data_IF_402950764186
#
_entry.id   IF_402950764186
#
_cell.length_a   1.000
_cell.length_b   1.000
_cell.length_c   1.000
_cell.angle_alpha   90.00
_cell.angle_beta   90.00
_cell.angle_gamma   90.00
#
_symmetry.space_group_name_H-M   'P 1'
#
loop_
_entity.id
_entity.type
_entity.pdbx_description
1 polymer ?
#
# COMPACT_ATOMS: atom_id res chain seq x y z
N UNK A 1 15.40 15.50 -23.79
CA UNK A 1 14.40 15.25 -23.42
C UNK A 1 14.85 14.49 -21.97
N UNK A 2 14.04 15.21 -20.72
CA UNK A 2 13.94 14.42 -19.65
C UNK A 2 13.84 13.18 -20.02
N UNK A 3 13.99 12.16 -18.65
CA UNK A 3 13.55 10.68 -18.47
C UNK A 3 12.20 10.80 -17.95
N UNK A 4 11.37 9.47 -17.86
CA UNK A 4 9.76 9.61 -17.12
C UNK A 4 10.25 9.35 -15.67
N UNK A 5 11.63 9.10 -15.22
CA UNK A 5 11.85 9.11 -13.92
C UNK A 5 12.57 10.48 -13.64
N UNK A 6 13.16 10.80 -14.26
CA UNK A 6 13.45 12.53 -13.68
C UNK A 6 12.44 13.25 -13.71
N UNK A 7 11.32 13.19 -14.33
CA UNK A 7 9.96 13.89 -14.24
C UNK A 7 9.52 13.58 -12.85
N UNK A 8 9.48 11.80 -12.56
CA UNK A 8 8.48 11.39 -11.24
C UNK A 8 9.53 12.28 -10.13
N UNK A 9 10.71 11.75 -10.10
CA UNK A 9 11.51 12.48 -9.28
C UNK A 9 11.47 14.30 -8.91
N UNK A 10 10.89 14.90 -10.15
CA UNK A 10 10.92 16.39 -9.80
C UNK A 10 9.58 16.59 -9.28
N UNK A 11 8.68 15.96 -9.36
CA UNK A 11 7.40 16.30 -9.13
C UNK A 11 6.94 15.54 -7.69
N UNK A 12 7.83 14.26 -7.27
CA UNK A 12 7.40 13.89 -5.80
C UNK A 12 8.50 14.18 -5.20
N UNK A 13 9.35 14.54 -5.39
CA UNK A 13 10.78 14.80 -4.15
C UNK A 13 11.13 13.98 -3.95
N UNK A 14 10.96 12.45 -4.26
CA UNK A 14 11.71 11.38 -4.25
C UNK A 14 12.30 11.03 -5.12
N UNK A 15 13.91 10.86 -4.91
CA UNK A 15 14.89 10.40 -5.65
C UNK A 15 14.58 8.80 -6.41
N UNK A 16 14.77 8.54 -7.84
CA UNK A 16 15.12 7.33 -7.89
C UNK A 16 15.69 6.32 -6.99
N UNK A 17 16.93 6.21 -6.25
CA UNK A 17 17.80 5.64 -5.63
C UNK A 17 16.98 5.41 -4.67
N UNK A 18 15.99 6.50 -3.92
CA UNK A 18 15.07 5.73 -2.80
C UNK A 18 13.82 5.22 -3.21
N UNK A 19 13.11 5.49 -4.48
CA UNK A 19 12.64 4.76 -4.42
C UNK A 19 12.50 3.23 -4.88
N UNK A 20 14.06 3.13 -5.18
CA UNK A 20 14.33 1.53 -5.40
C UNK A 20 15.13 0.76 -4.47
N UNK A 21 15.20 1.57 -3.47
CA UNK A 21 16.10 1.36 -1.96
C UNK A 21 15.21 -0.50 -1.13
N UNK A 22 14.21 -0.34 -1.93
CA UNK A 22 13.29 -1.81 -1.17
C UNK A 22 13.98 -2.50 -2.10
N UNK A 23 14.94 -2.54 -3.19
CA UNK A 23 15.75 -3.89 -3.96
C UNK A 23 16.99 -4.22 -2.46
N UNK A 24 17.13 -3.32 -2.15
CA UNK A 24 18.49 -3.72 -1.03
C UNK A 24 18.06 -4.65 -0.16
N UNK A 25 16.79 -5.44 0.18
CA UNK A 25 16.35 -6.38 1.29
C UNK A 25 15.29 -7.10 0.87
N UNK A 26 15.17 -8.22 0.90
CA UNK A 26 14.05 -8.88 0.68
C UNK A 26 12.28 -8.42 1.54
N UNK A 27 11.94 -7.63 0.87
CA UNK A 27 10.79 -7.15 1.77
C UNK A 27 9.90 -8.39 2.23
N UNK A 28 9.43 -8.84 1.06
CA UNK A 28 8.97 -10.02 1.33
C UNK A 28 8.90 -11.60 2.47
N UNK A 29 9.82 -11.67 2.51
CA UNK A 29 10.56 -12.15 3.72
C UNK A 29 10.87 -11.93 4.84
N UNK A 30 11.21 -10.38 4.82
CA UNK A 30 11.44 -9.31 6.00
C UNK A 30 9.76 -9.24 6.51
N UNK A 31 8.66 -8.96 5.88
CA UNK A 31 6.97 -8.64 6.60
C UNK A 31 6.78 -10.16 6.65
N UNK A 32 7.64 -11.54 6.16
CA UNK A 32 6.27 -12.65 6.72
C UNK A 32 5.40 -13.31 5.87
N UNK A 33 6.22 -13.14 4.41
CA UNK A 33 5.41 -13.29 3.25
C UNK A 33 4.28 -12.77 2.66
N UNK A 34 3.60 -13.28 2.62
CA UNK A 34 2.25 -13.41 1.94
C UNK A 34 1.00 -12.03 2.11
N UNK A 35 1.09 -12.51 3.41
CA UNK A 35 0.21 -11.77 4.21
C UNK A 35 -0.59 -10.27 4.51
N UNK A 36 0.88 -9.79 4.67
CA UNK A 36 0.92 -8.26 5.05
C UNK A 36 1.06 -7.32 3.24
N UNK A 37 1.06 -8.33 2.43
CA UNK A 37 0.43 -7.49 1.24
C UNK A 37 -0.58 -7.24 0.91
N UNK A 38 -1.32 -9.16 1.11
CA UNK A 38 -2.89 -8.77 1.14
C UNK A 38 -3.71 -8.11 2.33
N UNK A 39 -3.44 -8.08 3.38
CA UNK A 39 -3.60 -6.82 4.21
C UNK A 39 -3.70 -5.12 3.94
N UNK A 40 -2.23 -5.25 3.81
CA UNK A 40 -2.57 -3.84 2.95
C UNK A 40 -3.13 -3.71 1.79
N UNK A 41 -3.14 -4.37 0.46
CA UNK A 41 -3.97 -3.97 -0.55
C UNK A 41 -5.59 -4.07 -0.20
N UNK A 42 -5.96 -4.82 0.74
CA UNK A 42 -7.48 -4.81 1.20
C UNK A 42 -8.09 -3.75 2.18
N UNK A 43 -7.07 -3.06 3.26
CA UNK A 43 -7.48 -2.25 3.35
C UNK A 43 -7.35 -0.21 2.90
N UNK A 44 -6.66 -1.11 2.14
CA UNK A 44 -6.22 0.32 0.83
C UNK A 44 -7.19 0.60 0.05
N UNK A 45 -7.86 -0.49 -0.58
CA UNK A 45 -8.96 -0.44 -1.47
C UNK A 45 -10.33 -0.71 -0.74
N UNK A 46 -10.66 -1.02 0.90
CA UNK A 46 -11.67 -0.62 1.24
C UNK A 46 -11.93 1.01 1.17
N UNK A 47 -10.81 1.67 1.64
CA UNK A 47 -10.28 3.32 1.54
C UNK A 47 -10.95 3.95 0.05
N UNK A 48 -10.23 2.97 -0.92
CA UNK A 48 -10.32 3.55 -2.43
C UNK A 48 -11.65 3.71 -2.82
N UNK A 49 -12.49 2.33 -2.50
CA UNK A 49 -13.73 2.22 -2.49
C UNK A 49 -14.96 3.01 -1.45
N UNK A 50 -15.08 3.21 -0.63
CA UNK A 50 -15.32 4.29 -0.03
C UNK A 50 -15.10 5.61 0.09
N UNK A 51 -14.06 6.20 -0.74
CA UNK A 51 -13.62 7.71 -0.57
C UNK A 51 -15.20 8.05 -1.07
N UNK A 52 -14.91 9.31 -0.26
CA UNK A 52 -15.89 10.25 -0.32
C UNK A 52 -16.14 11.35 -1.43
N UNK A 53 -14.72 11.24 -2.03
CA UNK A 53 -14.44 12.16 -3.21
C UNK A 53 -15.17 11.63 -4.45
N UNK A 54 -16.50 11.44 -5.19
CA UNK A 54 -16.66 10.85 -6.20
C UNK A 54 -15.75 11.00 -7.88
N UNK A 55 -15.04 12.30 -7.56
CA UNK A 55 -14.12 12.35 -8.91
C UNK A 55 -13.34 11.42 -8.75
N UNK A 56 -13.11 10.59 -7.58
CA UNK A 56 -11.62 10.01 -7.56
C UNK A 56 -12.09 8.48 -7.83
N UNK A 57 -13.23 7.68 -6.51
CA UNK A 57 -14.15 7.00 -6.70
C UNK A 57 -14.18 6.19 -7.52
N UNK A 58 -15.00 7.29 -8.88
CA UNK A 58 -15.52 7.02 -10.55
C UNK A 58 -14.52 6.43 -11.44
N UNK A 59 -13.07 6.53 -10.69
CA UNK A 59 -11.85 6.56 -11.30
C UNK A 59 -11.54 4.60 -11.41
N UNK A 60 -12.54 3.78 -10.25
CA UNK A 60 -12.46 2.41 -10.46
C UNK A 60 -13.75 1.80 -10.55
N UNK A 61 -15.22 3.07 -10.97
CA UNK A 61 -16.32 2.25 -10.96
C UNK A 61 -16.38 0.83 -11.76
N UNK A 62 -15.58 1.04 -13.07
CA UNK A 62 -15.20 -0.32 -14.51
C UNK A 62 -14.13 -1.96 -13.55
N UNK A 63 -13.78 -1.23 -12.16
CA UNK A 63 -13.17 -2.09 -11.62
C UNK A 63 -13.69 -2.93 -10.53
N UNK A 64 -13.53 -4.23 -10.37
CA UNK A 64 -13.97 -4.88 -9.26
C UNK A 64 -13.36 -4.91 -8.10
N UNK A 65 -13.61 -4.63 -6.94
CA UNK A 65 -12.60 -4.44 -6.13
C UNK A 65 -11.80 -5.48 -5.48
N UNK A 66 -12.27 -6.57 -5.16
CA UNK A 66 -11.89 -7.89 -5.51
C UNK A 66 -10.29 -8.34 -6.28
N UNK A 67 -10.98 -8.18 -7.53
CA UNK A 67 -9.81 -7.89 -8.73
C UNK A 67 -8.50 -6.72 -8.18
N UNK A 68 -9.21 -5.60 -8.17
CA UNK A 68 -8.21 -4.54 -8.15
C UNK A 68 -7.13 -4.76 -6.93
N UNK A 69 -7.80 -5.35 -5.44
CA UNK A 69 -6.93 -6.11 -4.31
C UNK A 69 -6.02 -7.08 -4.88
N UNK A 70 -6.30 -8.06 -5.96
CA UNK A 70 -5.91 -9.10 -6.36
C UNK A 70 -4.48 -8.43 -7.13
N UNK A 71 -4.73 -7.69 -8.11
CA UNK A 71 -3.75 -7.21 -8.82
C UNK A 71 -2.53 -6.41 -7.95
N UNK A 72 -3.07 -5.65 -7.13
CA UNK A 72 -2.07 -5.01 -6.29
C UNK A 72 -1.33 -5.80 -5.46
N UNK A 73 -1.58 -7.05 -4.66
CA UNK A 73 -0.43 -7.29 -3.74
C UNK A 73 0.16 -8.60 -4.71
N UNK A 74 -0.39 -9.16 -5.72
CA UNK A 74 0.23 -10.00 -6.25
C UNK A 74 1.35 -9.15 -7.13
N UNK A 75 1.29 -7.64 -7.54
CA UNK A 75 2.08 -6.99 -7.99
C UNK A 75 3.26 -6.42 -6.86
N UNK A 76 2.79 -6.49 -6.25
CA UNK A 76 3.88 -5.75 -4.79
C UNK A 76 4.83 -7.38 -4.13
N UNK A 77 4.12 -8.33 -4.10
CA UNK A 77 4.89 -9.33 -3.36
C UNK A 77 6.09 -9.94 -4.70
N UNK A 78 5.16 -9.99 -6.07
CA UNK A 78 6.38 -10.16 -6.93
C UNK A 78 7.52 -8.90 -7.31
N UNK A 79 7.11 -7.66 -7.33
CA UNK A 79 8.32 -6.59 -6.45
C UNK A 79 9.06 -6.68 -6.09
N UNK A 80 9.28 -7.43 -4.50
CA UNK A 80 8.94 -6.67 -3.48
C UNK A 80 10.32 -8.05 -2.87
N UNK A 81 10.50 -9.00 -4.02
CA UNK A 81 11.17 -10.36 -3.42
C UNK A 81 10.00 -11.88 -3.49
N UNK A 82 9.21 -11.90 -3.94
CA UNK A 82 8.20 -12.99 -3.00
C UNK A 82 7.77 -13.47 -4.86
N UNK A 83 6.80 -14.61 -4.75
CA UNK A 83 6.87 -15.42 -6.05
C UNK A 83 6.25 -14.52 -7.40
N UNK A 84 6.54 -14.99 -8.33
CA UNK A 84 6.31 -13.70 -9.58
C UNK A 84 4.04 -14.21 -10.50
N UNK A 85 3.49 -14.15 -9.14
CA UNK A 85 2.20 -14.16 -8.92
C UNK A 85 1.55 -13.50 -10.33
N UNK A 86 1.86 -12.00 -10.32
CA UNK A 86 0.99 -11.12 -11.12
C UNK A 86 2.04 -11.90 -12.39
N UNK A 87 2.58 -11.98 -12.82
CA UNK A 87 3.35 -11.95 -14.09
C UNK A 87 2.98 -13.46 -14.45
N UNK A 88 2.99 -14.28 -13.30
CA UNK A 88 1.91 -15.94 -14.15
C UNK A 88 0.72 -15.39 -14.56
N UNK A 89 0.07 -14.75 -14.36
CA UNK A 89 -1.27 -14.39 -14.96
C UNK A 89 -1.86 -13.48 -15.86
N UNK A 90 -0.95 -12.56 -15.13
CA UNK A 90 -1.28 -11.12 -16.33
C UNK A 90 0.01 -10.91 -17.25
N UNK A 91 0.98 -11.31 -17.10
CA UNK A 91 2.26 -11.30 -17.95
C UNK A 91 2.74 -9.99 -17.41
N UNK A 92 3.75 -9.27 -18.44
CA UNK A 92 4.36 -7.61 -17.76
C UNK A 92 3.42 -7.20 -17.34
N UNK A 93 3.90 -6.73 -16.00
CA UNK A 93 3.52 -5.31 -15.01
C UNK A 93 3.05 -4.27 -16.07
N UNK A 94 3.92 -3.64 -17.02
CA UNK A 94 3.30 -2.62 -18.01
C UNK A 94 2.62 -1.54 -17.51
N UNK A 95 3.18 -1.17 -15.81
CA UNK A 95 2.06 0.12 -15.32
C UNK A 95 1.75 1.12 -16.18
N UNK A 96 2.59 1.83 -17.04
CA UNK A 96 2.14 3.06 -17.31
C UNK A 96 1.35 2.75 -19.09
N UNK A 97 1.09 1.63 -19.48
CA UNK A 97 0.10 0.90 -20.51
C UNK A 97 -1.11 0.72 -19.54
N UNK A 98 -1.09 -0.33 -18.59
CA UNK A 98 -2.15 -0.45 -17.71
C UNK A 98 -2.70 0.78 -17.16
N UNK A 99 -2.09 1.63 -16.86
CA UNK A 99 -3.21 2.97 -16.47
C UNK A 99 -3.58 3.61 -17.36
N UNK A 100 -2.98 3.82 -18.57
CA UNK A 100 -3.40 4.58 -20.29
C UNK A 100 -4.78 4.86 -19.59
N UNK A 101 -5.38 4.07 -19.66
CA UNK A 101 -7.03 4.48 -19.93
C UNK A 101 -7.27 5.09 -18.60
N UNK A 102 -6.75 5.73 -17.85
CA UNK A 102 -7.69 6.38 -16.38
C UNK A 102 -6.72 7.28 -16.23
N UNK A 103 -7.56 8.63 -15.91
CA UNK A 103 -7.12 9.86 -15.53
C UNK A 103 -5.92 10.22 -14.27
N UNK A 104 -4.49 9.74 -14.39
CA UNK A 104 -4.01 9.90 -13.40
C UNK A 104 -3.11 11.50 -13.43
N UNK A 105 -3.85 12.29 -12.93
CA UNK A 105 -3.70 13.41 -12.75
C UNK A 105 -2.60 13.75 -10.76
N UNK A 106 -2.23 14.52 -11.47
CA UNK A 106 -1.32 14.83 -10.05
C UNK A 106 -1.95 14.86 -8.57
N UNK A 107 -3.04 15.49 -8.97
CA UNK A 107 -4.58 15.81 -7.92
C UNK A 107 -4.73 14.21 -7.65
N UNK A 108 -4.90 13.30 -8.55
CA UNK A 108 -5.11 11.38 -8.60
C UNK A 108 -3.96 10.81 -7.16
N UNK A 109 -3.02 11.37 -7.71
CA UNK A 109 -1.42 10.42 -7.04
C UNK A 109 -1.86 11.03 -6.20
N UNK A 110 -1.97 12.20 -5.71
CA UNK A 110 -1.49 13.13 -4.13
C UNK A 110 -2.99 12.11 -3.34
N UNK A 111 -4.12 11.81 -3.56
CA UNK A 111 -5.44 11.12 -3.24
C UNK A 111 -5.08 10.16 -3.11
N UNK A 112 -4.41 8.88 -4.46
CA UNK A 112 -4.12 7.67 -4.05
C UNK A 112 -3.07 7.81 -2.76
N UNK A 113 -1.99 8.34 -2.74
CA UNK A 113 -0.68 8.55 -1.94
C UNK A 113 -1.91 8.51 -0.21
N UNK A 114 -2.44 9.64 -0.16
CA UNK A 114 -3.06 9.76 0.90
C UNK A 114 -3.82 8.70 1.41
N UNK A 115 -4.36 8.11 0.81
CA UNK A 115 -5.18 6.41 1.11
C UNK A 115 -4.50 5.53 1.72
N UNK A 116 -3.01 5.47 1.53
CA UNK A 116 -1.88 4.61 1.74
C UNK A 116 -1.14 5.26 3.70
N UNK A 117 -1.33 6.69 3.28
CA UNK A 117 -0.95 7.27 4.82
C UNK A 117 -1.88 6.85 5.36
N UNK A 118 -3.38 6.72 5.11
CA UNK A 118 -4.33 6.64 6.30
C UNK A 118 -4.08 4.87 6.46
N UNK A 119 -4.23 3.99 5.82
CA UNK A 119 -3.81 3.06 6.02
C UNK A 119 -2.82 2.67 7.20
N UNK A 120 -1.57 3.26 6.93
CA UNK A 120 -0.16 3.02 8.28
C UNK A 120 -0.54 3.90 9.29
N UNK A 121 -1.17 4.75 8.94
CA UNK A 121 -1.27 5.49 10.38
C UNK A 121 -2.74 4.72 11.15
N UNK A 122 -3.34 4.63 10.64
CA UNK A 122 -4.40 3.60 11.58
C UNK A 122 -3.62 2.06 11.61
N UNK A 123 -2.87 1.58 11.78
CA UNK A 123 -1.82 0.47 11.58
C UNK A 123 -0.85 0.99 13.13
N UNK A 124 -0.05 1.68 12.98
CA UNK A 124 0.08 2.33 14.31
C UNK A 124 -0.42 2.66 15.41
N UNK A 125 -1.83 3.24 15.08
CA UNK A 125 -2.90 3.54 16.23
C UNK A 125 -3.86 2.33 16.87
N UNK A 126 -3.27 1.67 15.81
CA UNK A 126 -4.09 0.04 16.26
C UNK A 126 -3.00 -1.12 17.05
N UNK A 127 -1.73 -0.80 17.08
CA UNK A 127 -0.33 -1.49 17.40
C UNK A 127 0.17 -0.79 18.73
N UNK A 128 -0.11 0.77 18.81
CA UNK A 128 -0.71 1.23 20.20
C UNK A 128 -1.31 0.93 20.97
N UNK A 129 -2.30 0.51 20.65
CA UNK A 129 -4.14 -0.38 21.48
C UNK A 129 -3.49 -1.44 21.41
N UNK A 130 -3.04 -2.46 20.73
CA UNK A 130 -2.76 -3.97 21.32
C UNK A 130 -1.75 -3.51 22.37
N UNK A 131 -0.63 -2.75 22.45
CA UNK A 131 0.69 -2.33 23.77
C UNK A 131 -0.74 -1.52 24.60
N UNK A 132 -1.32 -2.17 25.07
CA UNK A 132 -2.80 -1.66 26.63
C UNK A 132 -1.21 -1.95 27.66
N UNK A 133 -0.12 -1.41 28.31
CA UNK A 133 0.30 -2.00 29.46
C UNK A 133 -0.32 -2.50 30.18
N UNK A 134 0.38 -3.06 30.67
CA UNK A 134 -0.08 -4.19 32.15
C UNK A 134 0.44 -3.71 33.24
N UNK A 135 -0.11 -3.08 33.74
CA UNK A 135 0.70 -2.29 34.70
C UNK A 135 -0.60 -2.79 35.66
N UNK A 136 -0.14 -3.64 36.40
CA UNK A 136 -1.02 -4.07 38.06
C UNK A 136 -2.50 -3.59 38.61
N UNK A 137 -3.18 -4.66 38.70
CA UNK A 137 -4.21 -4.90 39.44
C UNK A 137 -3.96 -5.57 40.52
N UNK A 138 -3.17 -5.50 41.45
CA UNK A 138 -2.81 -6.67 42.32
C UNK A 138 -3.02 -5.18 43.50
N UNK A 139 -4.12 -5.89 44.34
CA UNK A 139 -4.46 -4.91 45.82
C UNK A 139 -4.03 -5.08 46.67
N UNK A 140 -3.62 -4.19 47.83
CA UNK A 140 -2.93 -4.08 49.15
C UNK A 140 -3.64 -5.43 49.93
N UNK A 141 -2.90 -6.23 49.76
CA UNK A 141 -3.20 -6.80 51.38
C UNK A 141 -2.76 -6.66 52.18
N UNK A 142 -3.09 -6.16 53.27
CA UNK A 142 -2.92 -5.68 54.72
C UNK A 142 -3.86 -6.70 55.78
N UNK A 143 -2.68 -7.56 56.04
CA UNK A 143 -2.76 -8.56 57.34
C UNK A 143 -1.87 -7.26 58.67
N UNK A 144 -1.71 -7.20 59.72
CA UNK A 144 -1.87 -6.98 60.52
C UNK A 144 -2.65 -5.75 62.00
#
# INVERSE_FOLDING_TARGET
MQSLQQKASEWSGVAASDAFAIDETNLFETLGGIQPFVDLSTNFYNRVFDDEEEWFRSIFSNSKKEDAIRNQYEFFVQRMGGPNLYSQRKGHPALIGRHAPFPVTHQAAERWHTAYFLVGGNEMTRQRQQVQCKHAANGPSTST
#
